data_IF_988240707753
#
_entry.id   IF_988240707753
#
_cell.length_a   1.000
_cell.length_b   1.000
_cell.length_c   1.000
_cell.angle_alpha   90.00
_cell.angle_beta   90.00
_cell.angle_gamma   90.00
#
_symmetry.space_group_name_H-M   'P 1'
#
loop_
_entity.id
_entity.type
_entity.pdbx_description
1 polymer ?
#
# COMPACT_ATOMS: atom_id res chain seq x y z
N UNK A 1 -6.85 -19.42 0.60
CA UNK A 1 -7.07 -18.24 0.68
C UNK A 1 -8.82 -18.05 0.01
N UNK A 2 -9.43 -16.73 0.69
CA UNK A 2 -11.28 -16.87 0.46
C UNK A 2 -10.92 -16.47 -1.02
N UNK A 3 -12.02 -16.85 -2.12
CA UNK A 3 -11.70 -16.35 -3.86
C UNK A 3 -12.30 -14.90 -3.87
N UNK A 4 -12.83 -14.10 -2.61
CA UNK A 4 -13.14 -12.48 -2.69
C UNK A 4 -11.50 -12.15 -2.47
N UNK A 5 -11.06 -12.79 -1.66
CA UNK A 5 -9.46 -12.12 -1.39
C UNK A 5 -8.38 -12.01 -2.57
N UNK A 6 -8.65 -13.74 -3.25
CA UNK A 6 -7.73 -13.45 -4.47
C UNK A 6 -8.35 -12.86 -5.83
N UNK A 7 -9.36 -12.64 -5.66
CA UNK A 7 -10.35 -11.57 -6.62
C UNK A 7 -9.70 -10.01 -6.85
N UNK A 8 -9.50 -9.62 -4.96
CA UNK A 8 -9.29 -8.66 -4.70
C UNK A 8 -7.88 -8.23 -4.85
N UNK A 9 -6.87 -9.63 -4.55
CA UNK A 9 -4.80 -9.29 -4.96
C UNK A 9 -5.18 -9.26 -6.52
N UNK A 10 -5.84 -10.02 -7.24
CA UNK A 10 -5.41 -9.45 -8.83
C UNK A 10 -6.06 -9.05 -9.31
N UNK A 11 -6.99 -7.56 -9.10
CA UNK A 11 -7.75 -6.76 -9.41
C UNK A 11 -6.34 -5.64 -8.86
N UNK A 12 -6.14 -5.41 -7.57
CA UNK A 12 -5.03 -4.69 -7.05
C UNK A 12 -3.24 -4.89 -8.16
N UNK A 13 -3.24 -6.21 -7.92
CA UNK A 13 -1.63 -6.23 -8.86
C UNK A 13 -2.26 -6.09 -10.68
N UNK A 14 -3.22 -5.72 -10.75
CA UNK A 14 -3.68 -5.63 -12.14
C UNK A 14 -3.65 -4.17 -12.19
N UNK A 15 -4.04 -3.27 -11.64
CA UNK A 15 -3.98 -2.07 -11.15
C UNK A 15 -2.62 -1.72 -11.07
N UNK A 16 -1.95 -2.02 -10.30
CA UNK A 16 -0.13 -1.35 -9.68
C UNK A 16 0.39 -1.83 -11.07
N UNK A 17 0.07 -2.94 -11.88
CA UNK A 17 0.59 -2.91 -13.40
C UNK A 17 0.31 -1.79 -14.24
N UNK A 18 -0.71 -1.33 -14.01
CA UNK A 18 -1.01 0.04 -15.01
C UNK A 18 -0.21 1.15 -14.86
N UNK A 19 0.38 1.86 -13.48
CA UNK A 19 1.44 2.48 -13.27
C UNK A 19 0.61 3.54 -12.73
N UNK A 20 1.12 4.34 -13.30
CA UNK A 20 0.68 5.72 -12.62
C UNK A 20 -1.06 6.07 -11.94
N UNK A 21 -1.52 5.48 -13.48
CA UNK A 21 -3.09 5.50 -13.69
C UNK A 21 -3.69 4.65 -12.89
N UNK A 22 -3.10 2.94 -12.74
CA UNK A 22 -3.52 2.30 -11.72
C UNK A 22 -3.50 2.54 -10.55
N UNK A 23 -2.37 3.18 -10.42
CA UNK A 23 -1.92 3.88 -8.34
C UNK A 23 -3.50 4.95 -8.71
N UNK A 24 -3.68 5.96 -9.35
CA UNK A 24 -4.41 6.73 -9.22
C UNK A 24 -5.79 6.21 -8.91
N UNK A 25 -6.31 4.79 -9.36
CA UNK A 25 -7.64 4.29 -9.55
C UNK A 25 -7.43 3.73 -7.91
N UNK A 26 -6.43 2.71 -7.17
CA UNK A 26 -6.25 2.40 -6.33
C UNK A 26 -6.32 3.47 -5.14
N UNK A 27 -5.94 4.55 -5.43
CA UNK A 27 -5.69 5.43 -4.24
C UNK A 27 -7.14 6.21 -4.09
N UNK A 28 -8.37 6.70 -4.82
CA UNK A 28 -9.59 7.19 -4.84
C UNK A 28 -10.08 5.98 -4.87
N UNK A 29 -10.18 4.37 -4.66
CA UNK A 29 -10.96 3.38 -3.75
C UNK A 29 -10.35 3.32 -2.21
N UNK A 30 -9.12 3.67 -2.27
CA UNK A 30 -8.55 2.98 -0.74
C UNK A 30 -9.57 4.40 0.29
N UNK A 31 -9.89 3.47 0.98
CA UNK A 31 -11.12 4.06 2.06
C UNK A 31 -10.35 5.03 3.10
N UNK A 32 -10.02 5.80 2.95
CA UNK A 32 -9.50 7.27 3.58
C UNK A 32 -9.88 7.04 5.83
N UNK A 33 -10.47 6.21 6.05
CA UNK A 33 -11.43 6.13 7.12
C UNK A 33 -10.65 4.67 7.80
N UNK A 34 -10.05 4.06 7.12
CA UNK A 34 -9.81 2.62 7.85
C UNK A 34 -8.40 1.84 7.84
N UNK A 35 -7.83 3.46 8.27
CA UNK A 35 -6.58 3.68 9.10
C UNK A 35 -6.31 2.48 10.30
N UNK A 36 -7.51 2.42 11.22
CA UNK A 36 -7.43 1.92 12.51
C UNK A 36 -7.17 0.49 12.16
N UNK A 37 -7.47 -0.34 11.15
CA UNK A 37 -7.49 -1.63 11.00
C UNK A 37 -5.88 -2.65 11.28
N UNK A 38 -5.11 -1.33 10.62
CA UNK A 38 -3.61 -1.95 10.33
C UNK A 38 -2.73 -1.48 12.05
N UNK A 39 -2.96 -0.60 12.57
CA UNK A 39 -3.12 -0.18 13.92
C UNK A 39 -3.29 -1.34 15.13
N UNK A 40 -4.59 -1.38 14.75
CA UNK A 40 -5.65 -2.90 15.66
C UNK A 40 -4.68 -4.11 15.51
N UNK A 41 -4.40 -4.43 14.12
CA UNK A 41 -4.10 -5.47 14.05
C UNK A 41 -2.84 -6.19 14.44
N UNK A 42 -1.66 -5.14 14.31
CA UNK A 42 -0.59 -4.69 14.84
C UNK A 42 -0.57 -5.25 16.31
N UNK A 43 -1.07 -4.11 17.45
CA UNK A 43 -1.74 -4.13 18.95
C UNK A 43 -1.42 -5.43 18.84
N UNK A 44 -3.37 -6.05 18.03
CA UNK A 44 -3.47 -7.72 18.22
C UNK A 44 -2.83 -8.85 18.08
N UNK A 45 -1.44 -8.38 17.20
CA UNK A 45 -0.51 -9.28 16.65
C UNK A 45 0.53 -9.43 17.95
N UNK A 46 0.95 -8.53 18.95
CA UNK A 46 1.95 -7.89 19.42
C UNK A 46 3.14 -7.41 18.75
N UNK A 47 2.97 -7.05 17.70
CA UNK A 47 3.77 -6.58 16.66
C UNK A 47 4.24 -4.77 16.79
N UNK A 48 5.27 -4.66 17.19
CA UNK A 48 5.65 -3.37 17.08
C UNK A 48 6.49 -3.02 15.92
N UNK A 49 6.31 -2.38 14.99
CA UNK A 49 6.53 -2.13 13.51
C UNK A 49 6.86 -0.53 14.01
N UNK A 50 8.15 -0.16 14.33
CA UNK A 50 8.65 0.89 14.54
C UNK A 50 9.99 1.00 13.33
N UNK A 51 9.68 1.62 12.23
CA UNK A 51 10.39 2.33 11.47
C UNK A 51 11.48 2.90 11.73
N UNK A 52 12.74 2.72 11.60
CA UNK A 52 14.08 3.77 12.34
C UNK A 52 14.35 5.01 11.38
N UNK A 53 13.75 4.75 9.96
CA UNK A 53 14.27 6.00 8.70
C UNK A 53 12.93 5.58 7.90
N UNK A 54 13.37 6.79 6.98
CA UNK A 54 12.58 6.67 5.90
C UNK A 54 12.58 6.36 4.73
N UNK A 55 13.70 5.14 4.51
CA UNK A 55 14.56 4.46 3.97
C UNK A 55 13.50 3.34 3.97
N UNK A 56 13.23 2.33 5.41
CA UNK A 56 13.04 1.17 5.70
C UNK A 56 11.20 1.29 5.67
N UNK A 57 10.84 2.68 5.87
CA UNK A 57 9.07 2.78 5.15
C UNK A 57 9.15 2.65 3.83
N UNK A 58 9.98 3.32 3.25
CA UNK A 58 9.93 2.96 1.62
C UNK A 58 10.19 1.20 0.88
N UNK A 59 11.03 1.18 1.41
CA UNK A 59 11.18 -0.46 1.23
C UNK A 59 10.03 -1.14 1.25
N UNK A 60 9.59 -1.57 2.84
CA UNK A 60 8.38 -1.70 3.22
C UNK A 60 6.67 -1.27 1.93
N UNK A 61 6.59 -0.21 1.56
CA UNK A 61 5.87 0.29 0.70
C UNK A 61 5.86 -0.75 -1.13
N UNK A 62 7.39 -0.10 -1.30
CA UNK A 62 7.67 -1.04 -2.56
C UNK A 62 7.09 -2.74 -2.19
N UNK A 63 7.64 -3.15 -1.70
CA UNK A 63 7.54 -4.72 -1.19
C UNK A 63 6.06 -4.85 -1.30
N UNK A 64 5.64 -4.24 -0.55
CA UNK A 64 3.70 -4.53 -0.50
C UNK A 64 3.35 -4.42 -2.11
N UNK A 65 3.95 -3.62 -2.65
CA UNK A 65 3.35 -3.58 -4.03
C UNK A 65 3.88 -4.36 -4.72
N UNK A 66 5.27 -5.39 -4.55
CA UNK A 66 5.90 -6.15 -5.91
C UNK A 66 6.00 -7.38 -5.01
N UNK A 67 5.87 -7.44 -4.11
CA UNK A 67 5.65 -9.10 -3.67
C UNK A 67 5.09 -9.82 -3.26
N UNK A 68 5.33 -11.31 -3.36
CA UNK A 68 4.56 -12.29 -3.12
C UNK A 68 4.07 -12.58 -1.43
N UNK A 69 2.70 -12.73 -1.07
CA UNK A 69 2.58 -12.50 0.33
C UNK A 69 2.91 -13.47 0.83
N UNK A 70 3.49 -14.86 1.03
CA UNK A 70 4.40 -15.67 1.52
C UNK A 70 5.59 -15.14 1.65
N UNK A 71 6.39 -14.27 0.56
CA UNK A 71 8.00 -13.58 0.80
C UNK A 71 8.10 -12.66 1.54
N UNK A 72 7.27 -11.80 1.84
CA UNK A 72 6.76 -10.52 2.58
C UNK A 72 6.58 -10.82 3.93
N UNK A 73 5.22 -11.69 4.10
CA UNK A 73 5.80 -12.75 5.17
C UNK A 73 7.15 -12.96 6.24
N UNK A 74 7.85 -13.95 5.19
CA UNK A 74 8.89 -14.46 5.58
C UNK A 74 9.88 -13.13 5.78
N UNK A 75 9.57 -12.29 5.04
CA UNK A 75 10.78 -10.84 5.05
C UNK A 75 10.16 -9.93 6.58
N UNK A 76 9.14 -9.47 6.86
CA UNK A 76 8.27 -8.74 7.65
C UNK A 76 7.49 -9.16 8.83
N UNK A 77 7.15 -10.95 9.08
CA UNK A 77 6.60 -11.09 9.84
C UNK A 77 5.33 -10.42 9.90
N UNK A 78 4.39 -9.89 9.15
CA UNK A 78 3.68 -8.85 9.05
C UNK A 78 2.65 -9.75 8.10
N UNK A 79 1.21 -9.36 8.70
CA UNK A 79 -0.02 -9.81 7.18
C UNK A 79 0.36 -8.90 5.97
N UNK A 80 0.55 -9.18 5.08
CA UNK A 80 0.73 -8.90 3.35
C UNK A 80 -0.70 -7.91 3.38
N UNK A 81 -1.85 -8.15 3.16
CA UNK A 81 -3.36 -7.79 2.52
C UNK A 81 -3.07 -6.13 3.66
N UNK A 82 -3.11 -6.68 4.25
CA UNK A 82 -3.58 -5.69 5.92
C UNK A 82 -1.98 -4.26 5.44
N UNK A 83 -0.74 -4.75 5.30
CA UNK A 83 -0.07 -3.98 5.01
C UNK A 83 0.04 -3.07 3.66
N UNK A 84 -0.48 -3.61 2.99
CA UNK A 84 -0.64 -3.20 1.50
C UNK A 84 -1.83 -2.04 1.34
N UNK A 85 -3.10 -3.06 1.77
CA UNK A 85 -4.29 -1.56 2.23
C UNK A 85 -4.03 -0.42 2.91
N UNK A 86 -3.26 -0.42 4.23
CA UNK A 86 -2.45 0.30 4.69
C UNK A 86 -1.54 1.45 4.47
N UNK A 87 -0.90 1.27 3.37
CA UNK A 87 -0.23 1.55 2.47
C UNK A 87 -0.54 2.66 1.43
N UNK A 88 -2.19 2.03 1.04
CA UNK A 88 -2.91 2.64 -0.06
C UNK A 88 -3.51 3.48 0.82
N UNK A 89 -3.99 3.28 1.64
CA UNK A 89 -4.97 4.34 2.48
C UNK A 89 -4.12 5.70 2.92
N UNK A 90 -3.02 4.89 3.37
CA UNK A 90 -1.54 6.25 4.17
C UNK A 90 -1.36 7.45 2.29
N UNK A 91 -1.00 6.65 1.64
CA UNK A 91 -0.85 7.42 0.36
C UNK A 91 -2.08 8.20 -0.13
N UNK A 92 -3.13 8.02 -0.06
CA UNK A 92 -4.27 8.36 -0.52
C UNK A 92 -4.66 9.47 0.85
N UNK A 93 -4.73 9.25 1.97
CA UNK A 93 -4.67 10.12 2.92
C UNK A 93 -3.83 11.28 2.76
N UNK A 94 -2.61 11.24 2.32
CA UNK A 94 -1.46 12.41 2.06
C UNK A 94 -1.87 13.13 1.19
N UNK A 95 -2.65 12.73 0.15
CA UNK A 95 -3.18 13.85 -1.64
C UNK A 95 -4.83 14.09 -1.09
N UNK A 96 -5.02 13.68 -0.08
CA UNK A 96 -6.56 14.22 -0.18
C UNK A 96 -6.93 15.41 0.17
N UNK A 97 -6.52 15.94 0.60
CA UNK A 97 -6.59 17.60 0.62
C UNK A 97 -5.54 18.14 -0.67
N UNK A 98 -5.34 17.79 -1.26
CA UNK A 98 -4.68 18.51 -2.60
C UNK A 98 -5.52 18.76 -3.59
N UNK A 99 -5.39 19.98 -4.35
CA UNK A 99 -6.05 20.26 -5.55
C UNK A 99 -5.67 18.92 -6.98
N UNK A 100 -6.71 19.12 -7.77
CA UNK A 100 -6.29 18.38 -8.58
C UNK A 100 -5.09 18.39 -9.01
N UNK A 101 -4.58 19.26 -9.91
CA UNK A 101 -3.11 19.02 -10.05
C UNK A 101 -2.05 18.99 -9.39
N UNK A 102 -1.79 18.79 -8.15
CA UNK A 102 -1.09 18.97 -6.72
C UNK A 102 -1.09 17.14 -6.68
N UNK A 103 -2.27 16.97 -6.72
CA UNK A 103 -2.58 15.44 -6.16
C UNK A 103 -2.42 15.01 -7.46
N UNK A 104 -2.73 14.86 -8.99
CA UNK A 104 -2.17 13.97 -10.06
C UNK A 104 -0.68 14.31 -10.27
N UNK A 105 0.31 15.27 -9.43
CA UNK A 105 1.76 15.50 -9.58
C UNK A 105 2.14 14.67 -8.62
N UNK A 106 1.62 14.72 -7.23
CA UNK A 106 2.38 13.86 -6.45
C UNK A 106 2.27 12.05 -6.23
N UNK A 107 0.55 11.78 -7.07
CA UNK A 107 0.55 9.96 -7.26
C UNK A 107 2.17 9.77 -8.79
N UNK A 108 2.01 11.19 -9.61
CA UNK A 108 3.39 10.75 -10.64
C UNK A 108 4.59 10.03 -9.72
N UNK A 109 4.77 10.96 -8.76
CA UNK A 109 5.71 10.79 -7.79
C UNK A 109 5.81 9.37 -7.33
N UNK A 110 4.92 9.11 -6.47
CA UNK A 110 4.55 7.96 -5.74
C UNK A 110 4.70 6.68 -7.04
N UNK A 111 4.13 6.54 -7.88
CA UNK A 111 4.30 5.93 -8.94
C UNK A 111 5.62 5.47 -9.42
N UNK A 112 6.86 6.41 -9.44
CA UNK A 112 8.07 6.72 -9.89
C UNK A 112 8.55 5.98 -8.94
N UNK A 113 8.25 6.52 -7.35
CA UNK A 113 8.77 5.82 -6.53
C UNK A 113 8.75 4.31 -5.95
N UNK A 114 7.26 3.96 -5.92
CA UNK A 114 6.98 3.18 -5.27
C UNK A 114 7.05 1.66 -6.58
N UNK A 115 6.72 2.35 -7.86
CA UNK A 115 6.43 1.24 -8.68
C UNK A 115 7.33 0.93 -9.53
N UNK A 116 8.76 1.85 -9.59
CA UNK A 116 9.91 1.53 -10.52
C UNK A 116 10.57 -0.18 -10.81
N UNK A 117 10.21 -1.22 -9.41
CA UNK A 117 10.74 -2.02 -9.32
C UNK A 117 9.61 -3.02 -9.44
N UNK A 118 8.54 -3.04 -9.33
CA UNK A 118 7.52 -3.94 -9.78
C UNK A 118 6.93 -4.48 -10.49
#
# INVERSE_FOLDING_TARGET
MNLLVKLEDELIKSKLSEGKEGLAFLLEYAGPYDDDRYNLLLKQTGITCDFYDDSELEEFIIDSFSMDPDEFYDKYSVNFWISRDANLTSLSKSIQNMNESNKDYMIGLYAERFLRNA
#
